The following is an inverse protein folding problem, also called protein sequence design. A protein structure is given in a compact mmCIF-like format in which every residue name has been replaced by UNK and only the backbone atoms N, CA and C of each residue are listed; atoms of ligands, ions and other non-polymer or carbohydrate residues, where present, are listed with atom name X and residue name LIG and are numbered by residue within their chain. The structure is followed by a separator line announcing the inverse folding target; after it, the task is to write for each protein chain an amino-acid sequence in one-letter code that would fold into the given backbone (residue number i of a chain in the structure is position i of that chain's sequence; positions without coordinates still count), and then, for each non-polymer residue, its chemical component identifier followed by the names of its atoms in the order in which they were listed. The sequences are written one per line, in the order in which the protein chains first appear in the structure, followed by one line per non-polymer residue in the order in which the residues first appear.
data_IF_246880115708
#
_entry.id   IF_246880115708
#
_cell.length_a   1.000
_cell.length_b   1.000
_cell.length_c   1.000
_cell.angle_alpha   90.00
_cell.angle_beta   90.00
_cell.angle_gamma   90.00
#
_symmetry.space_group_name_H-M   'P 1'
#
loop_
_entity.id
_entity.type
_entity.pdbx_description
1 polymer ?
#
# COMPACT_ATOMS: atom_id res chain seq x y z
N UNK A 1 -2.25 -28.52 -6.32
CA UNK A 1 -2.55 -27.30 -4.91
C UNK A 1 -1.46 -26.04 -4.45
N UNK A 2 -0.36 -26.70 -4.21
CA UNK A 2 0.81 -25.56 -4.22
C UNK A 2 0.90 -24.40 -5.02
N UNK A 3 1.21 -25.26 -6.48
CA UNK A 3 1.40 -24.52 -7.53
C UNK A 3 0.02 -23.30 -7.51
N UNK A 4 -0.89 -23.30 -7.45
CA UNK A 4 -2.61 -23.05 -6.99
C UNK A 4 -2.22 -21.79 -6.40
N UNK A 5 -1.84 -22.33 -5.12
CA UNK A 5 -1.54 -21.20 -3.81
C UNK A 5 -0.15 -20.12 -4.50
N UNK A 6 0.64 -20.49 -5.01
CA UNK A 6 2.04 -19.43 -5.65
C UNK A 6 1.17 -19.02 -6.24
N UNK A 7 0.83 -19.36 -7.58
CA UNK A 7 0.19 -18.40 -8.94
C UNK A 7 -0.96 -17.23 -7.93
N UNK A 8 -2.06 -17.82 -7.04
CA UNK A 8 -2.94 -16.90 -6.15
C UNK A 8 -1.65 -16.07 -5.34
N UNK A 9 -0.95 -16.37 -4.83
CA UNK A 9 0.21 -15.39 -3.87
C UNK A 9 0.91 -14.73 -4.79
N UNK A 10 1.65 -14.95 -6.05
CA UNK A 10 2.02 -14.03 -7.20
C UNK A 10 1.17 -12.42 -7.70
N UNK A 11 -0.10 -13.35 -8.09
CA UNK A 11 -0.73 -12.24 -8.92
C UNK A 11 -1.35 -11.70 -7.79
N UNK A 12 -1.64 -11.45 -5.90
CA UNK A 12 -1.88 -11.07 -5.39
C UNK A 12 -0.38 -10.01 -4.79
N UNK A 13 0.44 -10.30 -4.94
CA UNK A 13 1.59 -9.43 -4.81
C UNK A 13 1.84 -8.08 -6.41
N UNK A 14 1.77 -9.04 -7.42
CA UNK A 14 1.61 -7.72 -8.31
C UNK A 14 0.22 -7.42 -8.87
N UNK A 15 -0.60 -7.59 -8.12
CA UNK A 15 -1.56 -6.71 -7.80
C UNK A 15 -1.35 -5.68 -6.58
N UNK A 16 -0.83 -5.86 -5.33
CA UNK A 16 -0.47 -5.34 -4.56
C UNK A 16 0.62 -3.70 -5.13
N UNK A 17 1.46 -4.67 -5.58
CA UNK A 17 2.59 -3.35 -6.61
C UNK A 17 1.39 -2.51 -7.54
N UNK A 18 1.15 -2.89 -8.46
CA UNK A 18 0.31 -1.61 -9.29
C UNK A 18 -0.54 -1.19 -8.63
N UNK A 19 -0.89 -1.76 -7.83
CA UNK A 19 -2.13 -0.63 -7.11
C UNK A 19 -1.52 0.66 -6.18
N UNK A 20 -0.37 0.01 -5.47
CA UNK A 20 0.30 0.78 -4.52
C UNK A 20 1.48 1.57 -5.35
N UNK A 21 1.80 1.20 -6.66
CA UNK A 21 2.72 2.18 -7.61
C UNK A 21 1.67 3.30 -8.43
N UNK A 22 0.25 2.71 -8.38
CA UNK A 22 -0.46 3.79 -9.32
C UNK A 22 -1.03 4.88 -8.24
N UNK A 23 -0.73 4.04 -7.00
CA UNK A 23 -1.41 5.30 -5.31
C UNK A 23 -0.26 6.79 -5.34
N UNK A 24 1.05 6.24 -5.44
CA UNK A 24 2.43 6.79 -5.00
C UNK A 24 2.27 7.70 -5.99
N UNK A 25 1.79 7.18 -7.66
CA UNK A 25 2.08 8.07 -8.63
C UNK A 25 0.90 9.39 -8.83
N UNK A 26 -0.04 8.80 -8.21
CA UNK A 26 -1.47 9.60 -8.45
C UNK A 26 -1.95 10.80 -7.21
N UNK A 27 -1.29 9.97 -6.15
CA UNK A 27 -1.65 10.90 -4.49
C UNK A 27 -0.97 12.14 -4.41
N UNK A 28 0.30 12.31 -4.91
CA UNK A 28 0.77 13.59 -4.95
C UNK A 28 0.53 14.95 -5.73
N UNK A 29 -0.27 14.27 -7.50
CA UNK A 29 -1.25 14.90 -8.11
C UNK A 29 -2.93 15.01 -7.36
N UNK A 30 -3.24 14.15 -6.95
CA UNK A 30 -4.62 14.60 -6.34
C UNK A 30 -4.47 15.30 -5.23
N UNK A 31 -3.84 15.41 -3.98
CA UNK A 31 -3.60 15.88 -3.01
C UNK A 31 -2.60 16.18 -2.66
N UNK A 32 -1.85 17.73 -3.12
CA UNK A 32 -1.23 18.15 -3.55
C UNK A 32 -0.86 19.10 -1.78
N UNK A 33 -1.45 19.41 -1.01
CA UNK A 33 -1.62 19.67 0.09
C UNK A 33 -1.53 18.85 1.04
N UNK A 34 -2.14 17.23 1.03
CA UNK A 34 -1.62 16.09 1.95
C UNK A 34 -0.31 16.14 1.77
N UNK A 35 0.42 16.18 0.63
CA UNK A 35 1.76 15.32 -0.06
C UNK A 35 2.78 16.76 1.08
N UNK A 36 2.11 17.66 0.50
CA UNK A 36 3.08 18.77 1.06
C UNK A 36 3.29 19.21 2.88
N UNK A 37 1.93 18.78 3.44
CA UNK A 37 2.21 18.44 4.72
C UNK A 37 2.79 17.21 5.81
N UNK A 38 2.80 16.28 4.68
CA UNK A 38 3.59 15.14 5.15
C UNK A 38 5.04 15.26 5.21
N UNK A 39 5.83 16.51 4.16
CA UNK A 39 6.74 17.11 4.16
C UNK A 39 7.72 15.82 3.77
N UNK A 40 7.51 15.08 2.65
CA UNK A 40 8.42 14.10 1.70
C UNK A 40 8.82 14.57 0.87
N UNK A 41 10.26 14.69 0.84
CA UNK A 41 10.52 15.71 -1.05
C UNK A 41 10.68 14.76 -2.22
N UNK A 42 10.88 13.48 -2.02
CA UNK A 42 10.86 12.16 -2.93
C UNK A 42 9.42 11.58 -3.00
N UNK A 43 8.92 11.61 -4.25
CA UNK A 43 7.50 10.70 -4.41
C UNK A 43 7.60 9.28 -4.42
N UNK A 44 9.01 9.03 -4.82
CA UNK A 44 9.71 7.77 -5.52
C UNK A 44 10.59 6.75 -4.68
N UNK A 45 11.34 7.52 -4.10
CA UNK A 45 12.12 7.10 -3.39
C UNK A 45 12.06 6.54 -1.98
N UNK A 46 12.84 5.45 -1.30
CA UNK A 46 12.49 5.07 -0.48
C UNK A 46 11.91 5.65 0.52
N UNK A 47 12.41 6.82 1.39
CA UNK A 47 10.98 7.66 1.92
C UNK A 47 9.97 8.12 1.66
N UNK A 48 9.76 7.89 0.42
CA UNK A 48 8.07 8.29 -0.69
C UNK A 48 7.30 7.54 -0.26
N UNK A 49 8.03 5.81 -0.66
CA UNK A 49 7.39 4.50 -0.05
C UNK A 49 7.00 4.02 0.87
N UNK A 50 8.03 4.33 2.00
CA UNK A 50 7.83 4.55 3.69
C UNK A 50 6.21 5.38 4.12
N UNK A 51 6.40 6.47 3.38
CA UNK A 51 4.97 7.12 3.58
C UNK A 51 4.00 6.76 3.12
N UNK A 52 4.13 6.56 2.14
CA UNK A 52 2.53 6.37 1.20
C UNK A 52 2.26 4.48 2.39
N UNK A 53 3.32 4.06 2.71
CA UNK A 53 2.70 3.03 3.65
C UNK A 53 2.16 3.52 5.10
N UNK A 54 2.89 4.27 5.33
CA UNK A 54 2.38 4.67 7.01
C UNK A 54 1.41 5.46 6.81
N UNK A 55 1.08 6.28 5.92
CA UNK A 55 -0.35 7.09 5.28
C UNK A 55 -1.37 5.72 5.32
N UNK A 56 -1.36 4.68 4.20
CA UNK A 56 -2.33 3.73 4.28
C UNK A 56 -2.38 2.86 5.40
N UNK A 57 -1.77 2.60 6.24
CA UNK A 57 -1.53 2.21 7.01
C UNK A 57 -2.07 2.73 8.72
N UNK A 58 -2.52 4.22 8.16
CA UNK A 58 -3.20 4.79 9.14
C UNK A 58 -2.14 5.17 10.23
N UNK A 59 -0.53 5.00 10.13
CA UNK A 59 0.17 5.82 11.07
C UNK A 59 0.60 6.58 10.55
N UNK A 60 0.53 7.50 10.05
CA UNK A 60 0.87 8.87 9.75
C UNK A 60 0.07 9.94 10.77
N UNK A 61 0.76 10.44 11.65
CA UNK A 61 0.59 11.33 12.17
C UNK A 61 0.07 13.26 12.22
N UNK A 62 1.01 13.50 10.88
CA UNK A 62 0.79 14.76 10.81
C UNK A 62 -0.33 15.24 10.14
N UNK A 63 -1.35 13.78 9.17
CA UNK A 63 -2.52 13.86 8.58
C UNK A 63 -3.29 14.25 9.23
N UNK A 64 -4.58 14.79 9.95
CA UNK A 64 -5.64 14.89 10.35
C UNK A 64 -6.39 13.56 9.60
N UNK A 65 -6.94 12.69 10.51
CA UNK A 65 -7.79 11.77 9.98
C UNK A 65 -9.34 12.04 8.95
N UNK A 66 -9.81 13.16 9.46
CA UNK A 66 -10.82 13.95 8.34
C UNK A 66 -10.38 14.11 6.53
N UNK A 67 -8.65 14.49 7.14
CA UNK A 67 -8.58 14.68 5.51
C UNK A 67 -8.56 13.61 4.58
N UNK A 68 -7.76 12.37 5.16
CA UNK A 68 -7.51 10.95 4.72
C UNK A 68 -8.67 10.81 4.48
N UNK A 69 -10.17 11.20 4.75
CA UNK A 69 -11.55 10.37 4.25
C UNK A 69 -11.84 10.50 2.82
N UNK A 70 -10.61 11.23 1.74
CA UNK A 70 -10.95 11.04 0.36
C UNK A 70 -9.94 10.17 -0.11
N UNK A 71 -9.11 9.73 0.96
CA UNK A 71 -8.38 8.57 -0.12
C UNK A 71 -8.56 7.02 0.71
N UNK A 72 -9.20 7.42 1.65
CA UNK A 72 -9.79 6.04 2.66
C UNK A 72 -9.96 5.05 1.93
N UNK A 73 -10.81 5.04 0.35
CA UNK A 73 -11.20 3.83 -0.34
C UNK A 73 -9.77 3.35 -1.05
N UNK A 74 -8.99 3.97 -1.17
CA UNK A 74 -7.71 3.71 -2.59
C UNK A 74 -6.78 2.96 -0.98
N UNK A 75 -6.82 3.66 0.12
CA UNK A 75 -6.11 3.09 1.15
C UNK A 75 -6.51 2.25 1.67
N UNK A 76 -8.23 1.79 1.50
CA UNK A 76 -8.63 0.40 2.06
C UNK A 76 -8.23 -0.77 0.97
N UNK A 77 -8.58 -0.78 0.02
CA UNK A 77 -8.12 -1.50 -0.94
C UNK A 77 -6.45 -2.06 -1.03
N UNK A 78 -5.51 -0.91 -0.99
CA UNK A 78 -4.54 -1.52 -0.81
C UNK A 78 -4.15 -2.29 0.60
N UNK A 79 -4.32 -1.68 2.20
CA UNK A 79 -4.69 -2.76 3.08
C UNK A 79 -5.35 -4.18 2.47
N UNK A 80 -6.15 -4.29 1.88
CA UNK A 80 -7.03 -5.21 1.44
C UNK A 80 -6.03 -6.62 0.68
N UNK A 81 -5.59 -5.84 -0.05
CA UNK A 81 -4.46 -6.23 -1.26
C UNK A 81 -2.89 -6.56 -0.36
N UNK A 82 -2.47 -5.90 0.77
CA UNK A 82 -1.50 -6.33 1.46
C UNK A 82 -1.81 -7.31 2.40
N UNK A 83 -3.30 -7.19 3.18
CA UNK A 83 -3.63 -8.56 3.51
C UNK A 83 -3.70 -9.63 3.06
N UNK A 84 -4.47 -10.18 1.89
CA UNK A 84 -4.17 -11.06 1.16
C UNK A 84 -2.70 -11.77 0.63
N UNK A 85 -1.69 -11.13 0.31
CA UNK A 85 -0.09 -10.45 0.42
C UNK A 85 0.17 -11.28 1.56
N UNK A 86 0.16 -11.03 2.55
CA UNK A 86 0.44 -11.72 4.22
C UNK A 86 0.25 -12.76 4.12
N UNK A 87 -1.11 -13.04 4.15
CA UNK A 87 -1.89 -14.56 4.23
C UNK A 87 -1.46 -16.04 3.39
N UNK A 88 -1.42 -15.70 1.70
CA UNK A 88 -0.84 -16.08 0.68
C UNK A 88 0.73 -16.64 1.02
N UNK A 89 1.97 -15.56 1.52
CA UNK A 89 3.35 -15.61 1.89
C UNK A 89 3.18 -16.54 3.67
N UNK A 90 2.39 -16.12 4.16
CA UNK A 90 2.47 -16.95 5.42
C UNK A 90 1.98 -18.41 5.13
N UNK A 91 0.80 -18.83 4.50
CA UNK A 91 0.71 -19.99 3.91
C UNK A 91 1.82 -20.79 3.15
N UNK A 92 1.95 -19.89 1.98
CA UNK A 92 3.33 -20.23 1.39
C UNK A 92 4.20 -20.83 2.26
N UNK A 93 4.96 -20.37 3.27
CA UNK A 93 5.95 -20.62 4.30
C UNK A 93 5.68 -21.87 5.10
N UNK A 94 4.45 -21.69 5.64
CA UNK A 94 3.79 -23.18 6.58
C UNK A 94 4.05 -24.25 5.55
N UNK A 95 3.71 -24.13 4.61
CA UNK A 95 3.46 -25.52 3.51
C UNK A 95 5.16 -25.66 3.35
N UNK A 96 6.12 -24.77 2.89
CA UNK A 96 7.63 -25.08 2.78
C UNK A 96 8.54 -25.39 3.59
N UNK A 97 8.12 -24.86 5.07
CA UNK A 97 8.92 -25.61 6.30
C UNK A 97 8.41 -26.37 6.85
#
# INVERSE_FOLDING_TARGET
MLEMIFAIGFLSVVGYLIVFFRFSRRFPRLYPELWVRVGCPEAFGLRGQSTYLAIVLGLETRIPRQELHQVRLEMMVIRVFLGFTVVALTFAAFMTG
#
